data_IF_516002839875
#
_entry.id   IF_516002839875
#
_cell.length_a   1.000
_cell.length_b   1.000
_cell.length_c   1.000
_cell.angle_alpha   90.00
_cell.angle_beta   90.00
_cell.angle_gamma   90.00
#
_symmetry.space_group_name_H-M   'P 1'
#
loop_
_entity.id
_entity.type
_entity.pdbx_description
1 polymer ?
#
# COMPACT_ATOMS: atom_id res chain seq x y z
N UNK A 1 -15.80 27.96 -11.40
CA UNK A 1 -14.34 27.14 -11.25
C UNK A 1 -14.61 25.87 -10.93
N UNK A 2 -15.01 25.42 -10.11
CA UNK A 2 -15.82 23.97 -9.76
C UNK A 2 -16.77 23.42 -10.68
N UNK A 3 -17.74 24.40 -11.14
CA UNK A 3 -18.62 24.40 -12.09
C UNK A 3 -18.37 23.90 -13.30
N UNK A 4 -17.43 24.51 -13.39
CA UNK A 4 -16.94 24.52 -15.35
C UNK A 4 -16.14 23.30 -15.43
N UNK A 5 -15.35 22.68 -14.17
CA UNK A 5 -14.35 21.48 -14.01
C UNK A 5 -15.83 20.23 -14.22
N UNK A 6 -16.95 20.51 -13.55
CA UNK A 6 -18.11 19.28 -13.26
C UNK A 6 -18.22 19.50 -14.69
N UNK A 7 -18.79 20.32 -15.05
CA UNK A 7 -19.37 20.41 -16.68
C UNK A 7 -18.76 19.52 -17.81
N UNK A 8 -17.25 20.31 -17.75
CA UNK A 8 -16.60 19.55 -18.78
C UNK A 8 -16.32 18.18 -17.96
N UNK A 9 -15.91 17.83 -17.28
CA UNK A 9 -15.90 16.14 -16.91
C UNK A 9 -16.91 15.64 -17.66
N UNK A 10 -18.18 15.73 -17.25
CA UNK A 10 -19.80 15.37 -17.35
C UNK A 10 -19.44 15.03 -19.41
N UNK A 11 -19.07 16.18 -19.90
CA UNK A 11 -19.00 15.97 -21.34
C UNK A 11 -17.99 15.07 -21.91
N UNK A 12 -16.43 15.34 -21.16
CA UNK A 12 -15.77 14.58 -21.34
C UNK A 12 -15.65 12.88 -21.70
N UNK A 13 -16.75 12.83 -20.48
CA UNK A 13 -17.05 11.54 -20.41
C UNK A 13 -17.84 11.00 -21.37
N UNK A 14 -18.63 11.97 -21.75
CA UNK A 14 -19.81 11.28 -22.80
C UNK A 14 -19.23 11.15 -24.21
N UNK A 15 -18.41 12.29 -24.33
CA UNK A 15 -17.48 12.48 -25.59
C UNK A 15 -16.27 11.06 -25.76
N UNK A 16 -15.87 10.69 -24.26
CA UNK A 16 -15.04 9.39 -24.37
C UNK A 16 -15.76 8.07 -24.51
N UNK A 17 -16.62 7.93 -23.79
CA UNK A 17 -17.78 6.68 -24.17
C UNK A 17 -18.29 6.55 -25.27
N UNK A 18 -18.73 7.41 -26.02
CA UNK A 18 -19.23 7.40 -27.47
C UNK A 18 -18.02 6.67 -28.60
N UNK A 19 -16.90 7.08 -28.47
CA UNK A 19 -15.66 5.88 -29.06
C UNK A 19 -15.62 4.51 -28.83
N UNK A 20 -15.21 3.89 -29.89
CA UNK A 20 -14.54 2.37 -30.20
C UNK A 20 -13.88 1.63 -28.92
N UNK A 21 -13.28 2.86 -28.47
CA UNK A 21 -12.47 2.22 -27.33
C UNK A 21 -12.43 3.29 -26.21
N UNK A 22 -13.09 3.06 -25.53
CA UNK A 22 -13.75 4.18 -24.54
C UNK A 22 -12.26 4.35 -23.04
N UNK A 23 -11.86 3.26 -23.08
CA UNK A 23 -10.66 2.84 -21.65
C UNK A 23 -9.54 3.44 -22.40
N UNK A 24 -9.43 3.45 -23.72
CA UNK A 24 -7.91 3.73 -25.03
C UNK A 24 -7.48 4.78 -24.93
N UNK A 25 -8.68 5.54 -25.19
CA UNK A 25 -9.24 6.89 -25.74
C UNK A 25 -8.75 7.90 -24.66
N UNK A 26 -9.88 7.27 -23.21
CA UNK A 26 -9.45 8.00 -22.15
C UNK A 26 -7.79 7.81 -21.82
N UNK A 27 -7.31 6.86 -21.76
CA UNK A 27 -6.11 6.47 -21.14
C UNK A 27 -4.88 7.41 -22.00
N UNK A 28 -4.72 7.52 -23.27
CA UNK A 28 -4.40 8.05 -24.17
C UNK A 28 -4.46 9.57 -23.94
N UNK A 29 -5.57 10.45 -23.66
CA UNK A 29 -5.97 11.16 -23.46
C UNK A 29 -5.66 12.36 -21.94
N UNK A 30 -5.50 11.04 -21.07
CA UNK A 30 -5.04 11.93 -20.03
C UNK A 30 -3.64 11.70 -19.95
N UNK A 31 -2.83 10.93 -20.66
CA UNK A 31 -1.10 10.82 -21.03
C UNK A 31 -0.80 12.00 -21.81
N UNK A 32 -2.00 12.24 -22.76
CA UNK A 32 -1.19 13.61 -23.42
C UNK A 32 -1.49 15.13 -22.41
N UNK A 33 -2.23 14.91 -21.53
CA UNK A 33 -2.41 16.19 -20.23
C UNK A 33 -1.42 16.00 -20.02
N UNK A 34 -0.50 15.00 -19.32
CA UNK A 34 0.61 14.74 -18.32
C UNK A 34 1.55 15.75 -19.18
N UNK A 35 1.52 14.84 -20.67
CA UNK A 35 3.40 15.51 -21.45
C UNK A 35 3.01 16.53 -21.82
N UNK A 36 1.75 17.61 -21.85
CA UNK A 36 1.82 18.87 -21.82
C UNK A 36 2.10 19.71 -20.44
N UNK A 37 1.41 18.67 -19.43
CA UNK A 37 1.85 19.88 -18.15
C UNK A 37 3.03 19.82 -17.35
N UNK A 38 3.49 18.93 -17.95
CA UNK A 38 4.98 18.15 -17.44
C UNK A 38 5.79 19.34 -17.42
N UNK A 39 6.17 20.62 -18.24
CA UNK A 39 6.69 21.76 -17.68
C UNK A 39 6.22 22.74 -17.78
N UNK A 40 4.48 23.07 -16.45
CA UNK A 40 3.72 23.70 -15.76
C UNK A 40 4.87 24.35 -15.13
N UNK A 41 4.65 26.30 -14.66
CA UNK A 41 5.36 26.86 -14.18
C UNK A 41 4.83 26.68 -12.48
N UNK A 42 3.60 26.17 -12.37
CA UNK A 42 2.69 26.04 -11.50
C UNK A 42 3.09 24.65 -10.34
N UNK A 43 3.58 25.00 -9.62
CA UNK A 43 3.86 24.15 -8.26
C UNK A 43 2.73 23.15 -8.10
N UNK A 44 1.12 23.30 -7.86
CA UNK A 44 0.16 22.09 -7.62
C UNK A 44 0.12 21.82 -8.83
N UNK A 45 0.24 21.84 -10.15
CA UNK A 45 0.33 21.01 -11.42
C UNK A 45 1.35 19.69 -11.56
N UNK A 46 2.50 20.34 -10.98
CA UNK A 46 3.49 18.75 -10.57
C UNK A 46 3.06 17.97 -9.32
N UNK A 47 2.55 18.58 -8.39
CA UNK A 47 1.97 18.51 -7.31
C UNK A 47 1.01 17.10 -7.79
N UNK A 48 0.08 17.59 -8.12
CA UNK A 48 -0.61 17.20 -8.52
C UNK A 48 -0.43 15.66 -9.22
N UNK A 49 0.40 15.74 -10.45
CA UNK A 49 0.99 14.54 -11.62
C UNK A 49 1.16 13.87 -10.79
N UNK A 50 2.18 14.21 -9.18
CA UNK A 50 2.82 13.08 -8.84
C UNK A 50 1.92 12.48 -7.76
N UNK A 51 0.46 12.39 -7.76
CA UNK A 51 -0.12 11.77 -7.37
C UNK A 51 -0.77 10.74 -8.14
N UNK A 52 -0.70 10.71 -9.31
CA UNK A 52 -1.53 9.99 -10.08
C UNK A 52 -1.09 8.48 -10.38
N UNK A 53 0.38 8.53 -10.03
CA UNK A 53 0.75 6.79 -10.00
C UNK A 53 0.94 6.65 -11.32
N UNK A 54 1.39 7.78 -12.14
CA UNK A 54 1.72 7.14 -13.45
C UNK A 54 3.40 7.48 -13.91
N UNK A 55 3.87 7.19 -14.28
CA UNK A 55 5.36 7.45 -14.53
C UNK A 55 6.04 8.12 -15.57
N UNK A 56 6.83 9.51 -15.50
CA UNK A 56 7.11 10.10 -16.44
C UNK A 56 7.66 9.35 -17.74
N UNK A 57 7.80 8.17 -17.90
CA UNK A 57 8.23 7.36 -19.17
C UNK A 57 6.94 7.22 -19.62
N UNK A 58 5.83 7.09 -18.73
CA UNK A 58 4.56 6.47 -19.57
C UNK A 58 3.87 7.67 -20.20
N UNK A 59 4.03 8.78 -19.87
CA UNK A 59 3.31 10.26 -20.40
C UNK A 59 4.16 10.67 -21.31
N UNK A 60 5.83 10.62 -21.51
CA UNK A 60 6.59 10.88 -21.81
C UNK A 60 6.06 10.92 -23.84
N UNK A 61 6.44 12.19 -24.54
CA UNK A 61 6.07 11.67 -26.01
C UNK A 61 4.73 11.22 -26.16
N UNK A 62 3.84 11.26 -25.36
CA UNK A 62 1.95 10.63 -25.56
C UNK A 62 1.87 11.42 -26.72
N UNK A 63 2.00 13.16 -27.02
CA UNK A 63 1.54 13.94 -28.05
C UNK A 63 1.59 13.81 -29.10
N UNK A 64 3.02 12.97 -29.10
CA UNK A 64 3.28 12.68 -30.58
C UNK A 64 2.96 11.16 -31.57
N UNK A 65 1.81 10.09 -29.94
CA UNK A 65 1.62 9.18 -30.70
C UNK A 65 0.22 9.11 -30.64
N UNK A 66 -0.55 10.39 -30.76
CA UNK A 66 -2.28 10.23 -30.55
C UNK A 66 -2.88 9.71 -31.52
N UNK A 67 -4.28 9.43 -32.15
CA UNK A 67 -4.75 9.42 -33.05
C UNK A 67 -6.70 9.86 -33.50
N UNK A 68 -6.81 10.50 -33.82
CA UNK A 68 -8.23 10.91 -34.34
C UNK A 68 -9.15 10.60 -33.65
N UNK A 69 -9.22 9.75 -32.75
CA UNK A 69 -10.41 9.19 -31.46
C UNK A 69 -10.56 10.53 -30.29
N UNK A 70 -8.55 10.64 -30.20
CA UNK A 70 -8.45 11.40 -29.17
C UNK A 70 -7.89 13.05 -29.30
N UNK A 71 -7.39 13.12 -30.72
CA UNK A 71 -7.08 14.63 -31.26
C UNK A 71 -8.25 15.16 -32.27
N UNK A 72 -8.42 14.43 -33.33
CA UNK A 72 -9.72 14.99 -34.14
C UNK A 72 -10.76 15.95 -33.86
N UNK A 73 -11.48 15.91 -34.45
CA UNK A 73 -12.46 17.60 -34.56
C UNK A 73 -13.50 17.12 -33.26
N UNK A 74 -13.71 15.59 -33.00
CA UNK A 74 -14.74 15.21 -32.06
C UNK A 74 -13.89 14.60 -30.93
N UNK A 75 -12.56 14.77 -30.67
CA UNK A 75 -11.88 14.47 -29.59
C UNK A 75 -12.28 14.40 -28.50
N UNK A 76 -12.08 14.51 -27.33
CA UNK A 76 -12.10 15.06 -25.70
C UNK A 76 -10.62 15.58 -25.77
N UNK A 77 -9.54 15.71 -26.52
CA UNK A 77 -8.55 16.95 -26.71
C UNK A 77 -9.21 18.19 -27.48
N UNK A 78 -9.95 17.94 -28.17
CA UNK A 78 -10.39 18.81 -28.77
C UNK A 78 -11.23 20.22 -28.55
N UNK A 79 -12.38 19.32 -27.65
CA UNK A 79 -13.20 20.09 -26.62
C UNK A 79 -12.39 20.60 -25.71
N UNK A 80 -11.48 19.75 -24.61
CA UNK A 80 -10.95 20.66 -23.97
C UNK A 80 -10.06 21.89 -23.82
N UNK A 81 -9.50 21.60 -25.86
CA UNK A 81 -8.76 23.10 -26.39
C UNK A 81 -9.70 24.05 -26.21
N UNK A 82 -10.74 23.78 -27.02
CA UNK A 82 -12.14 24.87 -26.73
C UNK A 82 -12.71 25.64 -25.96
N UNK A 83 -12.67 24.86 -24.62
CA UNK A 83 -12.64 25.42 -22.92
C UNK A 83 -11.47 26.40 -23.14
N UNK A 84 -10.69 25.81 -22.89
CA UNK A 84 -9.42 26.75 -22.69
C UNK A 84 -8.91 27.88 -23.05
N UNK A 85 -9.68 27.98 -24.59
CA UNK A 85 -9.43 28.84 -25.53
C UNK A 85 -10.68 30.05 -25.00
N UNK A 86 -11.89 29.09 -24.87
CA UNK A 86 -12.99 30.26 -24.36
C UNK A 86 -12.57 31.05 -22.84
N UNK A 87 -12.01 29.69 -21.93
CA UNK A 87 -11.46 31.16 -20.82
C UNK A 87 -10.23 31.55 -21.05
N UNK A 88 -9.25 31.67 -21.84
CA UNK A 88 -8.24 32.89 -22.70
C UNK A 88 -9.06 33.90 -23.25
N UNK A 89 -9.89 33.45 -23.99
CA UNK A 89 -10.89 34.30 -24.20
C UNK A 89 -11.59 35.72 -23.41
N UNK A 90 -11.86 35.26 -22.48
CA UNK A 90 -12.56 36.07 -21.00
C UNK A 90 -10.99 36.36 -20.41
N UNK A 91 -9.99 36.26 -20.48
CA UNK A 91 -9.10 36.97 -19.76
C UNK A 91 -8.72 36.61 -18.36
N UNK A 92 -9.27 35.02 -18.01
CA UNK A 92 -8.35 33.75 -17.32
C UNK A 92 -7.21 33.71 -17.49
N UNK A 93 -6.17 33.68 -15.88
CA UNK A 93 -4.73 33.38 -15.63
C UNK A 93 -4.57 31.71 -16.58
N UNK A 94 -3.39 31.91 -17.42
CA UNK A 94 -2.95 30.70 -17.97
C UNK A 94 -2.65 29.55 -16.93
N UNK A 95 -2.42 29.85 -15.52
CA UNK A 95 -1.64 28.99 -14.60
C UNK A 95 -3.20 28.58 -14.14
N UNK A 96 -3.92 29.40 -14.06
CA UNK A 96 -5.35 28.94 -13.11
C UNK A 96 -5.90 27.90 -14.51
N UNK A 97 -5.76 27.78 -15.38
CA UNK A 97 -5.84 26.77 -17.05
C UNK A 97 -5.73 25.87 -16.21
N UNK A 98 -4.02 26.22 -16.30
CA UNK A 98 -3.21 24.69 -16.27
C UNK A 98 -3.51 23.86 -14.68
N UNK A 99 -4.21 24.80 -13.83
CA UNK A 99 -5.03 23.96 -12.68
C UNK A 99 -5.94 23.35 -12.48
N UNK A 100 -6.89 23.61 -13.55
CA UNK A 100 -8.39 23.55 -13.98
C UNK A 100 -8.29 22.40 -14.89
N UNK A 101 -7.14 22.20 -15.84
CA UNK A 101 -6.50 21.31 -17.05
C UNK A 101 -6.46 19.77 -16.27
N UNK A 102 -5.57 19.90 -15.31
CA UNK A 102 -5.00 18.50 -14.26
C UNK A 102 -5.61 18.52 -13.48
N UNK A 103 -6.73 19.31 -12.48
CA UNK A 103 -7.97 18.70 -12.05
C UNK A 103 -9.13 17.98 -13.07
N UNK A 104 -9.66 18.33 -14.17
CA UNK A 104 -10.09 17.01 -15.04
C UNK A 104 -9.79 16.02 -15.60
N UNK A 105 -8.71 16.53 -15.42
CA UNK A 105 -7.70 14.68 -15.77
C UNK A 105 -7.67 14.03 -14.34
N UNK A 106 -7.58 14.41 -13.06
CA UNK A 106 -8.08 13.28 -12.05
C UNK A 106 -9.40 12.80 -11.81
N UNK A 107 -10.31 14.05 -12.75
CA UNK A 107 -11.61 13.41 -12.39
C UNK A 107 -12.14 12.28 -13.27
N UNK A 108 -11.43 12.40 -14.65
CA UNK A 108 -11.21 11.54 -15.69
C UNK A 108 -10.71 10.06 -15.65
N UNK A 109 -9.34 10.39 -14.77
CA UNK A 109 -8.69 9.28 -14.12
C UNK A 109 -9.30 8.67 -12.89
N UNK A 110 -10.05 8.75 -12.07
CA UNK A 110 -10.92 8.63 -11.08
C UNK A 110 -12.11 7.64 -11.72
N UNK A 111 -12.72 8.19 -12.98
CA UNK A 111 -13.75 7.97 -13.50
C UNK A 111 -13.73 5.89 -14.47
N UNK A 112 -12.81 6.20 -14.94
CA UNK A 112 -12.29 5.42 -15.87
C UNK A 112 -11.10 4.39 -14.76
N UNK A 113 -10.95 4.74 -13.20
CA UNK A 113 -10.10 3.89 -12.43
C UNK A 113 -9.01 3.73 -13.25
N UNK A 114 -8.26 4.75 -13.55
CA UNK A 114 -6.94 4.73 -13.86
C UNK A 114 -5.54 4.92 -12.63
N UNK A 115 -4.66 4.78 -13.28
CA UNK A 115 -3.53 5.32 -12.06
C UNK A 115 -3.73 5.33 -10.85
N UNK A 116 -3.41 6.05 -9.63
CA UNK A 116 -4.07 5.92 -8.31
C UNK A 116 -5.44 5.18 -8.25
N UNK A 117 -6.36 5.54 -9.36
CA UNK A 117 -7.72 5.01 -8.76
C UNK A 117 -8.29 3.65 -9.58
N UNK A 118 -7.04 2.89 -10.37
CA UNK A 118 -7.09 1.61 -10.92
C UNK A 118 -7.71 0.69 -9.72
N UNK A 119 -8.56 0.08 -10.25
CA UNK A 119 -9.21 -1.00 -9.34
C UNK A 119 -9.26 -2.21 -10.51
N UNK A 120 -8.06 -3.40 -9.68
CA UNK A 120 -8.19 -4.33 -10.84
C UNK A 120 -9.91 -5.01 -11.38
N UNK A 121 -10.81 -4.69 -12.30
CA UNK A 121 -11.73 -4.62 -12.31
C UNK A 121 -11.98 -6.45 -13.30
N UNK A 122 -10.59 -7.22 -13.37
CA UNK A 122 -11.00 -8.44 -13.75
C UNK A 122 -11.24 -9.10 -12.96
N UNK A 123 -12.55 -9.24 -13.16
CA UNK A 123 -13.49 -10.29 -12.64
C UNK A 123 -13.68 -11.75 -13.78
N UNK A 124 -12.70 -12.57 -13.25
CA UNK A 124 -12.87 -13.73 -13.79
C UNK A 124 -13.96 -14.84 -13.15
N UNK A 125 -15.38 -14.25 -13.77
CA UNK A 125 -16.55 -14.63 -13.27
C UNK A 125 -16.51 -16.63 -13.00
N UNK A 126 -15.71 -17.06 -13.56
CA UNK A 126 -15.89 -18.73 -13.53
C UNK A 126 -14.56 -19.01 -12.63
N UNK A 127 -13.92 -18.12 -11.75
CA UNK A 127 -12.87 -18.25 -10.86
C UNK A 127 -13.41 -19.09 -9.53
N UNK A 128 -13.78 -20.34 -9.28
CA UNK A 128 -14.08 -21.16 -7.86
C UNK A 128 -13.58 -19.89 -6.81
N UNK A 129 -14.55 -19.00 -6.46
CA UNK A 129 -14.82 -18.04 -5.16
C UNK A 129 -14.86 -18.81 -4.31
N UNK A 130 -13.56 -18.66 -2.81
CA UNK A 130 -14.15 -19.40 -1.70
C UNK A 130 -15.14 -17.85 -1.16
N UNK A 131 -16.25 -18.84 -0.46
CA UNK A 131 -17.12 -17.56 0.41
C UNK A 131 -16.54 -17.99 1.46
N UNK A 132 -15.65 -16.75 2.42
CA UNK A 132 -14.87 -16.34 3.31
C UNK A 132 -16.14 -16.87 4.46
N UNK A 133 -17.10 -16.27 4.31
CA UNK A 133 -17.88 -15.73 5.29
C UNK A 133 -19.66 -16.87 5.51
N UNK A 134 -19.11 -17.29 4.71
CA UNK A 134 -20.21 -18.49 5.20
C UNK A 134 -19.51 -19.80 5.98
N UNK A 135 -20.23 -19.82 7.04
CA UNK A 135 -20.20 -20.55 8.43
C UNK A 135 -20.03 -22.01 8.44
N UNK A 136 -18.12 -21.82 9.22
CA UNK A 136 -17.43 -23.22 8.84
C UNK A 136 -17.43 -23.74 10.89
N UNK A 137 -17.42 -22.31 11.62
CA UNK A 137 -17.22 -22.99 12.86
C UNK A 137 -18.77 -22.08 13.79
N UNK A 138 -19.12 -23.35 14.43
CA UNK A 138 -20.69 -22.70 15.12
C UNK A 138 -20.43 -22.11 16.44
N UNK A 139 -20.60 -20.52 16.26
CA UNK A 139 -20.56 -19.63 17.35
C UNK A 139 -19.01 -19.63 17.97
N UNK A 140 -18.81 -20.63 18.92
CA UNK A 140 -17.65 -20.68 19.78
C UNK A 140 -16.34 -20.90 19.14
N UNK A 141 -15.15 -19.99 19.46
CA UNK A 141 -13.66 -20.18 18.75
C UNK A 141 -14.06 -18.77 17.19
N UNK A 142 -15.06 -17.95 16.83
CA UNK A 142 -14.39 -16.77 15.99
C UNK A 142 -13.64 -16.01 16.75
N UNK A 143 -12.47 -15.30 15.66
CA UNK A 143 -11.82 -14.31 16.29
C UNK A 143 -12.90 -12.98 16.71
N UNK A 144 -12.92 -11.92 17.08
CA UNK A 144 -13.33 -10.96 17.56
C UNK A 144 -13.74 -9.90 16.01
N UNK A 145 -12.67 -10.25 15.42
CA UNK A 145 -12.46 -9.06 13.81
C UNK A 145 -13.33 -9.97 13.10
N UNK A 146 -13.40 -11.15 13.21
CA UNK A 146 -14.42 -11.68 11.80
C UNK A 146 -15.88 -11.20 12.61
N UNK A 147 -15.84 -11.87 13.90
CA UNK A 147 -17.31 -11.48 14.53
C UNK A 147 -17.92 -10.03 13.91
N UNK A 148 -17.04 -9.38 14.04
CA UNK A 148 -17.38 -7.86 13.99
C UNK A 148 -17.35 -7.37 12.43
N UNK A 149 -17.08 -7.84 11.67
CA UNK A 149 -17.79 -8.07 9.60
C UNK A 149 -19.00 -8.92 10.05
N UNK A 150 -19.36 -9.50 10.66
CA UNK A 150 -21.02 -9.74 10.79
C UNK A 150 -21.91 -9.19 10.69
N UNK A 151 -21.82 -7.68 11.51
CA UNK A 151 -22.85 -7.23 11.22
C UNK A 151 -23.17 -6.12 10.29
N UNK A 152 -24.15 -6.33 10.31
CA UNK A 152 -25.37 -5.89 8.17
C UNK A 152 -24.25 -4.56 7.98
N UNK A 153 -24.21 -4.08 8.38
CA UNK A 153 -23.31 -2.82 8.28
C UNK A 153 -21.92 -2.59 7.25
N UNK A 154 -21.68 -3.94 7.69
CA UNK A 154 -20.25 -4.38 7.27
C UNK A 154 -21.05 -5.17 5.97
N UNK A 155 -21.52 -5.11 5.09
CA UNK A 155 -22.43 -6.20 4.33
C UNK A 155 -21.10 -5.85 2.90
N UNK A 156 -20.66 -4.00 2.64
CA UNK A 156 -19.93 -4.11 1.57
C UNK A 156 -18.59 -4.20 1.67
N UNK A 157 -18.19 -4.28 2.93
CA UNK A 157 -16.90 -4.60 3.19
C UNK A 157 -16.37 -5.91 3.13
N UNK A 158 -17.52 -6.69 3.24
CA UNK A 158 -17.17 -7.91 3.22
C UNK A 158 -17.68 -9.00 1.42
N UNK A 159 -18.61 -7.88 1.10
CA UNK A 159 -18.22 -7.72 -0.75
C UNK A 159 -16.91 -7.31 -1.12
N UNK A 160 -15.95 -6.47 -0.56
CA UNK A 160 -14.99 -6.09 -1.07
C UNK A 160 -13.67 -7.41 -0.50
N UNK A 161 -13.86 -7.71 0.79
CA UNK A 161 -12.49 -8.90 1.25
C UNK A 161 -12.75 -9.88 0.34
N UNK A 162 -14.47 -10.65 -0.19
CA UNK A 162 -14.47 -11.54 -1.26
C UNK A 162 -13.92 -11.49 -2.53
N UNK A 163 -13.68 -9.97 -2.92
CA UNK A 163 -13.44 -9.67 -4.31
C UNK A 163 -11.83 -10.00 -4.22
N UNK A 164 -11.27 -9.62 -3.14
CA UNK A 164 -9.82 -9.97 -3.11
C UNK A 164 -9.11 -11.25 -2.96
N UNK A 165 -10.29 -12.41 -2.74
CA UNK A 165 -10.31 -13.91 -2.57
C UNK A 165 -10.49 -14.38 -4.18
N UNK A 166 -10.91 -13.56 -5.06
CA UNK A 166 -11.11 -13.95 -6.79
C UNK A 166 -10.14 -14.37 -6.86
N UNK A 167 -10.23 -15.61 -7.14
CA UNK A 167 -8.74 -16.32 -7.50
C UNK A 167 -7.66 -17.13 -6.86
N UNK A 168 -7.78 -17.12 -5.27
CA UNK A 168 -7.02 -17.79 -4.83
C UNK A 168 -7.43 -19.03 -4.27
N UNK A 169 -6.60 -19.92 -4.04
CA UNK A 169 -6.94 -21.34 -3.83
C UNK A 169 -6.36 -21.50 -2.80
N UNK A 170 -7.86 -22.19 -1.87
CA UNK A 170 -7.77 -23.06 -0.54
C UNK A 170 -7.04 -24.59 -0.70
N UNK A 171 -5.58 -24.44 -0.48
CA UNK A 171 -5.16 -25.74 -1.07
C UNK A 171 -4.85 -26.75 -0.03
N UNK A 172 -5.13 -26.50 1.41
CA UNK A 172 -5.45 -27.36 2.41
C UNK A 172 -6.90 -27.35 3.48
N UNK A 173 -7.76 -27.01 2.19
CA UNK A 173 -9.00 -26.58 3.33
C UNK A 173 -9.10 -25.86 4.57
N UNK A 174 -8.62 -25.45 4.71
CA UNK A 174 -8.47 -25.00 6.47
C UNK A 174 -8.82 -23.21 5.95
N UNK A 175 -8.15 -22.68 5.20
CA UNK A 175 -7.78 -21.06 4.99
C UNK A 175 -9.49 -20.46 5.07
N UNK A 176 -10.26 -21.09 4.85
CA UNK A 176 -11.96 -20.42 5.39
C UNK A 176 -12.18 -20.45 7.30
N UNK A 177 -11.19 -21.96 7.60
CA UNK A 177 -12.01 -22.18 9.24
C UNK A 177 -10.78 -21.23 9.91
N UNK A 178 -9.39 -20.63 9.61
CA UNK A 178 -8.39 -19.57 9.56
C UNK A 178 -8.93 -18.67 9.96
N UNK A 179 -9.53 -17.99 8.60
CA UNK A 179 -9.84 -17.00 8.51
C UNK A 179 -11.26 -16.61 9.31
N UNK A 180 -11.52 -17.45 10.12
CA UNK A 180 -12.96 -17.19 11.13
C UNK A 180 -12.54 -17.24 12.47
N UNK A 181 -11.26 -18.07 12.26
CA UNK A 181 -10.85 -18.29 13.85
C UNK A 181 -9.72 -17.44 14.43
N UNK A 182 -8.74 -17.44 13.66
CA UNK A 182 -7.36 -16.80 13.84
C UNK A 182 -7.80 -15.43 12.86
N UNK A 183 -8.17 -15.04 11.76
CA UNK A 183 -8.37 -14.09 11.14
C UNK A 183 -7.26 -13.30 10.23
N UNK A 184 -6.69 -12.82 11.70
CA UNK A 184 -5.24 -11.73 11.28
C UNK A 184 -3.94 -12.23 10.25
N UNK A 185 -3.78 -13.73 10.55
CA UNK A 185 -2.95 -14.09 9.72
C UNK A 185 -3.23 -14.83 8.32
N UNK A 186 -4.88 -15.36 8.03
CA UNK A 186 -5.48 -15.08 6.69
C UNK A 186 -5.77 -14.23 5.94
N UNK A 187 -6.14 -12.90 6.93
CA UNK A 187 -6.32 -11.92 5.98
C UNK A 187 -5.49 -11.13 5.70
N UNK A 188 -4.08 -11.35 6.12
CA UNK A 188 -2.85 -10.49 5.98
C UNK A 188 -2.16 -11.24 4.42
N UNK A 189 -2.18 -12.50 4.49
CA UNK A 189 -2.10 -13.78 3.50
C UNK A 189 -3.24 -12.93 2.42
N UNK A 190 -4.34 -12.80 2.79
CA UNK A 190 -5.51 -12.52 1.86
C UNK A 190 -4.97 -11.43 0.83
N UNK A 191 -4.56 -10.56 1.69
CA UNK A 191 -4.06 -9.17 1.33
C UNK A 191 -3.25 -9.24 0.54
N UNK A 192 -1.96 -9.84 0.82
CA UNK A 192 -0.68 -10.20 -0.16
C UNK A 192 -1.06 -10.86 -1.54
N UNK A 193 -1.46 -12.12 -1.20
CA UNK A 193 -2.22 -12.47 -3.02
C UNK A 193 -2.97 -11.81 -3.59
N UNK A 194 -3.82 -10.37 -2.94
CA UNK A 194 -4.43 -9.56 -4.03
C UNK A 194 -3.39 -8.53 -4.79
N UNK A 195 -2.08 -8.10 -3.30
CA UNK A 195 -0.86 -6.96 -3.81
C UNK A 195 -0.28 -7.65 -4.63
N UNK A 196 0.09 -8.95 -4.42
CA UNK A 196 0.81 -9.67 -5.65
C UNK A 196 0.29 -9.32 -7.10
N UNK A 197 -1.18 -9.53 -6.86
CA UNK A 197 -1.71 -9.58 -8.73
C UNK A 197 -1.92 -7.61 -8.81
N UNK A 198 -1.95 -7.08 -7.94
CA UNK A 198 -1.80 -5.80 -8.21
C UNK A 198 -0.20 -5.36 -8.66
N UNK A 199 0.31 -6.13 -8.51
CA UNK A 199 1.73 -5.81 -9.35
C UNK A 199 2.27 -6.55 -10.53
N UNK A 200 1.00 -7.17 -11.44
CA UNK A 200 0.92 -8.03 -12.26
C UNK A 200 1.70 -9.34 -11.91
N UNK A 201 2.27 -9.76 -10.36
CA UNK A 201 3.04 -11.12 -10.21
C UNK A 201 2.00 -12.36 -10.26
N UNK A 202 2.35 -13.49 -11.45
CA UNK A 202 1.57 -14.53 -11.27
C UNK A 202 2.22 -15.37 -10.12
N UNK A 203 0.83 -16.20 -9.27
CA UNK A 203 1.34 -16.95 -7.94
C UNK A 203 0.76 -18.55 -8.25
N UNK A 204 1.88 -19.06 -7.90
CA UNK A 204 2.32 -20.64 -7.96
C UNK A 204 2.08 -21.25 -6.94
N UNK A 205 0.60 -21.51 -7.54
CA UNK A 205 -0.29 -22.68 -6.14
C UNK A 205 -0.02 -23.93 -5.86
N UNK A 206 0.91 -24.68 -6.76
CA UNK A 206 1.51 -25.77 -6.56
C UNK A 206 2.63 -25.72 -5.24
N UNK A 207 3.20 -24.73 -5.74
CA UNK A 207 4.02 -24.80 -4.07
C UNK A 207 3.43 -24.19 -2.65
N UNK A 208 3.38 -25.08 -1.82
CA UNK A 208 2.82 -25.30 -0.39
C UNK A 208 3.92 -24.56 0.19
N UNK A 209 4.95 -24.34 0.23
CA UNK A 209 5.68 -23.74 1.46
C UNK A 209 6.85 -22.81 0.19
N UNK A 210 7.36 -21.75 0.37
CA UNK A 210 6.56 -20.25 1.71
C UNK A 210 5.53 -20.43 0.88
N UNK A 211 4.95 -19.51 2.02
CA UNK A 211 3.39 -18.96 1.45
C UNK A 211 2.81 -19.17 0.11
N UNK A 212 4.19 -18.04 -0.34
CA UNK A 212 3.45 -17.52 -1.82
C UNK A 212 4.65 -17.88 -2.11
N UNK A 213 5.07 -18.51 -3.99
CA UNK A 213 6.01 -18.53 -4.53
C UNK A 213 5.01 -17.94 -5.91
N UNK A 214 5.68 -17.09 -6.75
CA UNK A 214 5.50 -15.30 -7.12
C UNK A 214 6.82 -15.73 -8.51
N UNK A 215 5.94 -15.38 -9.58
CA UNK A 215 6.59 -15.04 -11.23
C UNK A 215 6.29 -13.44 -11.40
N UNK A 216 7.21 -12.79 -11.42
CA UNK A 216 7.30 -11.40 -11.35
C UNK A 216 6.73 -11.03 -13.33
N UNK A 217 6.68 -9.91 -13.07
CA UNK A 217 6.24 -9.52 -14.90
C UNK A 217 7.97 -9.68 -15.88
N UNK A 218 9.28 -9.93 -15.07
CA UNK A 218 10.61 -9.84 -15.27
C UNK A 218 10.87 -11.21 -15.64
N UNK A 219 10.01 -11.77 -15.05
CA UNK A 219 9.90 -13.51 -15.16
C UNK A 219 10.89 -14.26 -13.75
N UNK A 220 10.83 -13.10 -12.82
CA UNK A 220 12.24 -14.00 -12.15
C UNK A 220 10.82 -14.27 -10.64
N UNK A 221 11.45 -15.32 -9.89
CA UNK A 221 10.92 -16.19 -9.08
C UNK A 221 11.17 -15.85 -7.67
N UNK A 222 9.88 -15.65 -7.31
CA UNK A 222 10.27 -14.78 -5.58
C UNK A 222 9.45 -15.79 -4.33
N UNK A 223 10.10 -16.18 -3.54
CA UNK A 223 9.19 -17.12 -2.59
C UNK A 223 9.30 -16.28 -1.11
N UNK A 224 7.90 -16.11 -0.44
CA UNK A 224 7.36 -15.03 0.46
C UNK A 224 7.12 -16.03 1.43
N UNK A 225 7.28 -15.57 2.79
CA UNK A 225 6.79 -16.37 3.82
C UNK A 225 5.74 -15.22 4.20
N UNK A 226 4.34 -15.34 4.71
CA UNK A 226 3.73 -14.43 5.38
C UNK A 226 3.41 -14.39 6.70
N UNK A 227 3.37 -13.41 7.75
CA UNK A 227 3.98 -13.53 9.35
C UNK A 227 2.70 -12.27 9.88
N UNK A 228 2.34 -12.85 10.95
CA UNK A 228 1.58 -11.69 11.80
C UNK A 228 2.63 -11.63 12.97
N UNK A 229 2.99 -10.76 13.85
CA UNK A 229 3.66 -10.22 14.61
C UNK A 229 1.71 -10.30 15.49
N UNK A 230 1.40 -11.58 16.27
CA UNK A 230 0.18 -11.48 17.10
C UNK A 230 1.06 -11.17 18.83
N UNK A 231 -0.11 -10.76 19.72
CA UNK A 231 0.48 -10.45 20.92
C UNK A 231 0.90 -11.56 21.77
N UNK A 232 1.70 -11.75 22.63
CA UNK A 232 1.78 -12.67 23.83
C UNK A 232 0.78 -13.53 24.19
N UNK A 233 0.70 -14.55 24.36
CA UNK A 233 -0.33 -15.57 25.35
C UNK A 233 -0.90 -14.68 26.33
N UNK A 234 -0.20 -14.32 27.45
CA UNK A 234 -0.62 -13.32 28.76
C UNK A 234 -0.72 -11.74 28.41
N UNK A 235 -0.73 -11.35 27.30
CA UNK A 235 -0.61 -9.62 26.74
C UNK A 235 -2.30 -9.40 25.94
N UNK A 236 -2.55 -8.18 26.05
CA UNK A 236 -3.47 -7.51 25.55
C UNK A 236 -3.32 -8.02 23.95
N UNK A 237 -4.79 -8.65 23.17
CA UNK A 237 -4.98 -8.23 21.78
C UNK A 237 -5.26 -7.24 21.17
N UNK A 238 -4.51 -7.31 19.70
CA UNK A 238 -5.08 -6.01 19.22
C UNK A 238 -6.76 -5.35 19.18
N UNK A 239 -7.41 -6.51 19.68
CA UNK A 239 -8.88 -5.88 19.02
C UNK A 239 -9.38 -5.87 20.66
N UNK A 240 -8.85 -5.45 21.86
CA UNK A 240 -9.14 -5.14 22.97
C UNK A 240 -9.53 -3.59 22.92
N UNK A 241 -11.01 -3.85 23.50
CA UNK A 241 -10.95 -2.41 23.52
C UNK A 241 -9.94 -1.21 24.40
N UNK A 242 -9.52 -1.82 25.08
CA UNK A 242 -8.78 -0.71 25.89
C UNK A 242 -7.75 -0.14 24.92
N UNK A 243 -8.12 1.72 25.60
CA UNK A 243 -7.91 2.73 24.40
C UNK A 243 -6.40 3.56 25.09
N UNK A 244 -6.18 3.06 26.31
CA UNK A 244 -5.18 3.75 26.79
C UNK A 244 -3.68 3.67 25.90
N UNK A 245 -2.82 4.95 25.68
CA UNK A 245 -1.86 4.84 24.82
C UNK A 245 -0.31 4.44 26.37
N UNK A 246 -0.32 3.31 25.67
CA UNK A 246 1.37 3.43 26.57
C UNK A 246 2.15 4.03 26.38
N UNK A 247 3.19 4.45 27.06
CA UNK A 247 4.50 5.24 27.20
C UNK A 247 5.04 4.80 25.86
N UNK A 248 5.57 5.97 24.81
CA UNK A 248 6.33 5.52 23.84
C UNK A 248 6.99 4.70 23.82
N UNK A 249 8.21 4.31 24.55
CA UNK A 249 9.45 3.64 24.90
C UNK A 249 8.75 2.20 25.19
N UNK A 250 7.73 1.95 25.99
CA UNK A 250 7.28 0.51 26.23
C UNK A 250 6.53 -0.10 25.40
N UNK A 251 6.02 1.22 24.74
CA UNK A 251 4.71 0.47 23.32
C UNK A 251 6.38 -0.07 22.06
N UNK A 252 6.93 0.72 22.03
CA UNK A 252 7.82 0.16 20.45
C UNK A 252 8.43 -0.77 20.98
N UNK A 253 9.55 -0.69 22.67
CA UNK A 253 10.21 -1.89 23.09
C UNK A 253 9.38 -2.88 23.05
N UNK A 254 8.47 -3.67 23.19
CA UNK A 254 6.68 -4.47 22.98
C UNK A 254 7.16 -4.85 21.40
N UNK A 255 6.83 -3.65 20.74
CA UNK A 255 6.66 -4.16 19.32
C UNK A 255 7.81 -4.59 18.96
N UNK A 256 8.79 -3.93 19.02
CA UNK A 256 10.39 -4.26 18.96
C UNK A 256 10.54 -5.71 18.71
N UNK A 257 10.25 -6.41 20.28
CA UNK A 257 9.97 -7.61 20.87
C UNK A 257 9.22 -8.94 19.71
N UNK A 258 7.98 -8.26 19.36
CA UNK A 258 7.39 -9.29 18.92
C UNK A 258 7.18 -9.71 17.54
N UNK A 259 8.13 -8.53 16.87
CA UNK A 259 8.64 -8.48 15.49
C UNK A 259 9.48 -9.37 15.18
N UNK A 260 10.94 -8.78 15.74
CA UNK A 260 12.12 -9.77 16.04
C UNK A 260 11.65 -11.07 16.10
N UNK A 261 10.68 -11.64 17.23
CA UNK A 261 10.69 -13.26 17.48
C UNK A 261 10.11 -14.08 16.38
N UNK A 262 9.23 -12.96 15.51
CA UNK A 262 8.27 -13.53 14.19
C UNK A 262 9.39 -13.75 13.32
N UNK A 263 10.25 -12.55 12.84
CA UNK A 263 11.39 -12.43 12.00
C UNK A 263 12.23 -14.00 11.92
N UNK A 264 12.72 -14.07 13.37
CA UNK A 264 13.86 -15.10 13.51
C UNK A 264 13.02 -16.54 13.43
N UNK A 265 11.54 -16.53 13.98
CA UNK A 265 11.01 -18.07 14.16
C UNK A 265 11.15 -18.42 12.32
N UNK A 266 10.82 -17.49 11.25
CA UNK A 266 10.37 -17.82 9.78
C UNK A 266 11.99 -17.93 9.07
N UNK A 267 12.99 -16.91 9.98
CA UNK A 267 14.23 -17.32 9.40
C UNK A 267 15.09 -18.68 9.67
N UNK A 268 14.56 -19.06 11.17
CA UNK A 268 14.69 -20.62 11.47
C UNK A 268 13.93 -21.89 10.20
N UNK A 269 13.16 -20.90 10.10
CA UNK A 269 12.28 -22.10 9.34
C UNK A 269 12.94 -22.15 7.49
N UNK A 270 13.15 -20.96 7.28
CA UNK A 270 14.20 -21.18 5.91
C UNK A 270 15.42 -22.21 5.93
N UNK A 271 16.06 -22.31 7.17
CA UNK A 271 17.28 -22.64 7.29
C UNK A 271 17.06 -24.38 7.58
N UNK A 272 15.73 -24.46 8.11
CA UNK A 272 15.95 -25.87 8.71
C UNK A 272 14.47 -27.14 7.61
N UNK A 273 14.30 -25.78 6.94
CA UNK A 273 13.07 -26.51 5.79
C UNK A 273 13.04 -26.27 4.22
N UNK A 274 12.86 -24.89 4.22
CA UNK A 274 12.67 -24.11 2.95
C UNK A 274 13.72 -24.35 2.14
N UNK A 275 15.02 -23.92 2.87
CA UNK A 275 16.38 -24.12 2.22
C UNK A 275 16.47 -25.25 1.11
N UNK A 276 16.04 -26.15 1.74
CA UNK A 276 16.00 -27.41 1.04
C UNK A 276 14.99 -27.78 -0.29
N UNK A 277 13.91 -26.73 -0.61
CA UNK A 277 13.22 -26.74 -1.41
C UNK A 277 13.56 -26.26 -3.03
N UNK A 278 13.84 -26.71 -3.98
CA UNK A 278 14.15 -26.54 -5.25
C UNK A 278 13.79 -25.49 -5.91
N UNK A 279 12.59 -24.72 -5.97
CA UNK A 279 11.84 -23.72 -5.92
C UNK A 279 12.30 -22.17 -5.00
N UNK A 280 13.18 -22.52 -4.12
CA UNK A 280 13.52 -21.46 -3.18
C UNK A 280 15.21 -21.45 -3.45
N UNK A 281 15.62 -22.35 -3.75
CA UNK A 281 17.16 -22.50 -3.87
C UNK A 281 17.61 -21.22 -5.29
N UNK A 282 18.49 -20.46 -4.71
CA UNK A 282 19.40 -19.24 -5.26
C UNK A 282 17.97 -18.41 -5.87
N UNK A 283 16.67 -17.84 -5.07
CA UNK A 283 15.52 -17.45 -5.67
C UNK A 283 15.75 -16.25 -4.06
N UNK A 284 15.17 -15.14 -4.10
CA UNK A 284 14.81 -14.08 -3.05
C UNK A 284 14.44 -14.89 -2.16
N UNK A 285 14.45 -15.08 -1.20
CA UNK A 285 13.78 -14.90 0.11
C UNK A 285 13.14 -14.03 1.24
N UNK A 286 11.44 -13.66 1.05
CA UNK A 286 10.93 -12.26 1.96
C UNK A 286 10.17 -13.11 2.76
N UNK A 287 10.07 -11.84 3.82
CA UNK A 287 9.52 -12.39 4.92
C UNK A 287 8.23 -11.17 4.98
N UNK A 288 6.88 -11.71 4.91
CA UNK A 288 6.09 -10.63 4.60
C UNK A 288 5.48 -10.43 6.18
N UNK A 289 5.49 -9.05 6.98
CA UNK A 289 5.32 -9.30 8.16
C UNK A 289 4.42 -7.78 8.67
N UNK A 290 3.00 -8.37 8.94
CA UNK A 290 2.08 -7.12 9.64
C UNK A 290 1.84 -7.39 10.96
N UNK A 291 2.09 -6.18 12.04
CA UNK A 291 1.85 -5.92 13.10
C UNK A 291 0.90 -6.09 14.19
N UNK A 292 0.60 -7.14 14.87
CA UNK A 292 -0.60 -6.84 15.09
C UNK A 292 -0.60 -7.67 16.86
N UNK A 293 0.50 -6.69 17.25
CA UNK A 293 1.01 -7.35 18.68
C UNK A 293 -0.15 -6.68 19.80
N UNK A 294 -0.20 -5.26 19.52
CA UNK A 294 -1.31 -4.76 20.70
C UNK A 294 -1.99 -3.82 20.30
N UNK A 295 -2.98 -3.32 21.38
CA UNK A 295 -3.74 -2.82 21.00
C UNK A 295 -2.83 -0.99 20.14
N UNK A 296 -3.48 -0.61 19.26
CA UNK A 296 -3.26 0.74 18.72
C UNK A 296 -1.65 0.44 18.01
N UNK A 297 -1.49 -0.79 17.85
CA UNK A 297 -0.01 -1.17 16.93
C UNK A 297 0.05 -0.44 16.03
N UNK A 298 -0.67 0.44 14.98
CA UNK A 298 -0.68 0.75 13.45
C UNK A 298 0.27 2.01 13.86
N UNK A 299 -0.51 2.66 15.35
CA UNK A 299 0.59 4.03 15.46
C UNK A 299 1.92 3.84 15.51
N UNK A 300 2.69 2.92 15.75
CA UNK A 300 3.99 2.62 15.05
C UNK A 300 4.94 2.85 14.08
N UNK A 301 3.52 3.15 12.71
CA UNK A 301 3.95 3.57 11.56
C UNK A 301 5.21 2.51 11.23
N UNK A 302 6.23 3.00 11.34
CA UNK A 302 7.63 1.87 10.82
C UNK A 302 8.86 2.29 11.87
N UNK A 303 8.35 2.96 12.89
CA UNK A 303 9.60 2.72 13.91
C UNK A 303 9.86 1.52 14.54
N UNK A 304 9.03 0.80 15.31
CA UNK A 304 9.60 -0.88 15.65
C UNK A 304 10.37 -0.97 14.33
N UNK A 305 9.97 -1.49 13.28
CA UNK A 305 10.51 -1.85 11.96
C UNK A 305 12.06 -1.91 11.79
N UNK A 306 12.02 -0.34 11.62
CA UNK A 306 12.83 0.39 10.93
C UNK A 306 14.46 0.11 12.85
N UNK A 307 13.83 -0.21 13.66
CA UNK A 307 14.36 -0.57 15.22
C UNK A 307 15.25 -1.53 15.24
N UNK A 308 14.11 -2.57 14.81
CA UNK A 308 14.40 -4.26 14.62
C UNK A 308 15.54 -4.51 13.64
N UNK A 309 14.97 -4.05 12.39
CA UNK A 309 15.63 -4.52 11.00
C UNK A 309 17.44 -3.56 11.18
N UNK A 310 17.58 -2.43 11.25
CA UNK A 310 18.12 -1.09 11.28
C UNK A 310 19.26 -0.50 12.44
N UNK A 311 18.44 -1.52 13.39
CA UNK A 311 19.12 -0.51 15.03
C UNK A 311 18.74 0.49 15.18
N UNK A 312 18.38 1.86 14.38
CA UNK A 312 17.95 2.97 14.43
C UNK A 312 16.33 3.55 14.99
N UNK A 313 16.57 4.72 15.77
CA UNK A 313 15.63 5.05 15.83
C UNK A 313 15.43 6.57 15.62
N UNK A 314 14.25 7.41 16.02
CA UNK A 314 14.21 9.00 16.28
C UNK A 314 14.31 9.26 17.41
N UNK A 315 15.22 10.43 17.68
CA UNK A 315 14.03 10.98 19.31
C UNK A 315 14.56 12.34 19.02
N UNK A 316 12.79 12.86 19.09
CA UNK A 316 13.00 14.35 18.69
C UNK A 316 12.79 14.85 20.27
N UNK A 317 13.14 16.04 20.18
CA UNK A 317 13.31 17.20 21.27
C UNK A 317 12.80 17.95 20.95
N UNK A 318 12.11 19.27 21.85
CA UNK A 318 11.42 20.48 21.71
C UNK A 318 13.48 21.52 21.84
N UNK A 319 13.38 22.49 20.86
CA UNK A 319 14.26 23.04 21.10
C UNK A 319 13.64 24.47 22.04
N UNK A 320 14.26 25.12 22.27
CA UNK A 320 14.21 26.58 22.85
C UNK A 320 13.14 27.53 22.65
N UNK A 321 12.59 26.91 21.18
CA UNK A 321 11.59 27.87 20.41
C UNK A 321 10.24 26.91 20.56
N UNK A 322 10.61 25.97 21.18
CA UNK A 322 9.35 25.02 21.00
C UNK A 322 8.96 24.08 19.53
N UNK A 323 10.07 24.44 18.71
CA UNK A 323 10.33 23.26 17.82
C UNK A 323 10.53 22.15 17.84
N UNK A 324 10.01 21.01 17.03
CA UNK A 324 10.77 19.69 17.38
C UNK A 324 11.69 19.48 16.41
N UNK A 325 12.91 19.09 17.40
CA UNK A 325 14.14 18.84 16.79
C UNK A 325 14.55 17.08 16.79
N UNK A 326 14.72 16.47 15.79
CA UNK A 326 14.51 14.96 15.63
C UNK A 326 16.20 14.22 14.88
N UNK A 327 16.56 13.78 16.03
CA UNK A 327 18.01 12.94 15.69
C UNK A 327 17.24 11.65 15.80
N UNK A 328 19.24 10.98 14.67
CA UNK A 328 18.92 9.62 14.69
C UNK A 328 19.58 9.02 16.28
N UNK A 329 18.33 8.00 16.62
CA UNK A 329 18.92 7.03 17.83
C UNK A 329 19.64 5.58 17.64
N UNK A 330 20.78 5.55 17.91
CA UNK A 330 21.48 4.03 17.58
C UNK A 330 20.51 3.53 18.91
N UNK A 331 19.69 2.44 17.92
CA UNK A 331 19.33 1.26 19.40
C UNK A 331 19.49 0.07 18.79
N UNK A 332 20.75 -0.42 19.33
CA UNK A 332 21.07 -1.41 19.02
C UNK A 332 20.55 -2.67 19.71
N UNK A 333 20.15 -2.50 21.13
CA UNK A 333 19.33 -3.77 21.84
C UNK A 333 18.66 -3.30 22.35
N UNK A 334 17.58 -3.86 23.09
CA UNK A 334 16.15 -3.97 23.75
C UNK A 334 16.71 -4.80 24.81
N UNK A 335 15.92 -4.60 26.27
CA UNK A 335 16.17 -5.11 27.45
C UNK A 335 14.67 -5.81 27.36
N UNK A 336 14.41 -7.40 27.58
CA UNK A 336 13.27 -7.97 28.21
C UNK A 336 13.21 -7.41 29.63
N UNK A 337 11.79 -7.85 30.17
CA UNK A 337 11.12 -7.37 31.15
C UNK A 337 12.17 -8.70 32.11
N UNK A 338 12.33 -9.34 31.85
CA UNK A 338 13.05 -10.73 32.62
C UNK A 338 14.68 -10.43 32.44
N UNK A 339 15.27 -9.63 31.62
CA UNK A 339 16.23 -9.04 31.47
C UNK A 339 17.17 -9.39 30.71
N UNK A 340 16.99 -10.43 29.79
CA UNK A 340 17.40 -10.51 28.68
C UNK A 340 18.11 -9.57 27.75
N UNK A 341 19.01 -9.54 26.75
CA UNK A 341 18.95 -8.83 26.04
C UNK A 341 18.81 -9.06 24.62
N UNK A 342 17.93 -8.70 23.35
CA UNK A 342 17.83 -8.78 22.51
C UNK A 342 18.57 -7.86 21.49
N UNK A 343 19.61 -7.91 20.64
CA UNK A 343 20.06 -7.42 19.43
C UNK A 343 19.27 -7.63 18.59
N UNK A 344 18.95 -6.02 17.94
CA UNK A 344 18.24 -5.49 17.16
C UNK A 344 19.61 -5.12 15.47
N UNK A 345 19.17 -4.82 14.80
CA UNK A 345 19.73 -4.09 13.29
C UNK A 345 20.31 -5.68 12.50
N UNK A 346 18.80 -6.49 12.42
CA UNK A 346 19.26 -7.45 11.89
C UNK A 346 19.70 -7.71 10.55
N UNK A 347 19.76 -6.04 9.69
CA UNK A 347 19.99 -5.80 8.38
C UNK A 347 21.01 -5.25 8.24
N UNK A 348 21.94 -5.25 9.36
CA UNK A 348 23.12 -4.21 9.75
C UNK A 348 24.51 -5.16 9.47
N UNK A 349 24.32 -6.97 9.59
CA UNK A 349 25.33 -7.98 9.52
C UNK A 349 24.77 -9.14 9.18
N UNK A 350 25.37 -10.36 8.35
CA UNK A 350 25.41 -11.14 7.78
C UNK A 350 24.72 -12.43 8.34
N UNK A 351 24.50 -12.37 9.50
CA UNK A 351 23.60 -13.14 10.47
C UNK A 351 21.62 -13.43 9.88
N UNK A 352 21.63 -12.76 9.47
CA UNK A 352 19.62 -12.99 8.30
C UNK A 352 20.41 -12.40 6.94
N UNK A 353 21.28 -12.92 6.50
CA UNK A 353 21.78 -13.06 5.02
C UNK A 353 20.92 -13.57 3.93
N UNK A 354 20.38 -14.94 4.80
CA UNK A 354 18.94 -15.47 3.74
C UNK A 354 18.19 -14.73 3.08
N UNK A 355 17.93 -14.04 4.44
CA UNK A 355 16.55 -13.22 4.12
C UNK A 355 16.63 -11.90 2.88
N UNK A 356 16.24 -11.82 1.93
CA UNK A 356 15.97 -10.90 0.83
C UNK A 356 15.74 -9.46 1.52
N UNK A 357 14.94 -9.38 2.06
CA UNK A 357 13.73 -8.13 2.20
C UNK A 357 12.92 -8.65 3.34
N UNK A 358 12.34 -7.63 3.79
CA UNK A 358 11.00 -7.41 4.68
C UNK A 358 9.89 -6.74 4.04
N UNK A 359 8.73 -7.12 3.88
CA UNK A 359 7.42 -6.23 3.05
C UNK A 359 6.74 -6.35 4.35
N UNK A 360 6.10 -5.20 4.48
CA UNK A 360 5.96 -4.63 6.23
C UNK A 360 4.46 -3.85 5.43
N UNK A 361 3.68 -3.54 6.38
CA UNK A 361 2.55 -2.64 6.38
C UNK A 361 1.79 -2.65 7.96
N UNK A 362 1.81 -1.45 8.56
CA UNK A 362 0.44 -1.28 9.49
C UNK A 362 -0.96 -0.32 8.96
N UNK A 363 -0.85 -0.63 7.49
CA UNK A 363 -1.80 -0.31 6.90
C UNK A 363 -3.20 -1.05 5.84
N UNK A 364 -2.51 -2.52 6.14
CA UNK A 364 -3.42 -3.40 5.67
C UNK A 364 -4.18 -4.48 6.70
N UNK A 365 -4.98 -3.29 7.22
CA UNK A 365 -6.03 -3.73 8.29
C UNK A 365 -7.49 -3.97 7.79
N UNK A 366 -8.40 -4.26 8.21
CA UNK A 366 -9.73 -4.03 7.79
C UNK A 366 -10.10 -3.31 7.36
N UNK A 367 -9.22 -1.82 8.11
CA UNK A 367 -9.94 -0.48 7.61
C UNK A 367 -9.48 -0.18 6.06
N UNK A 368 -8.74 -0.96 5.47
CA UNK A 368 -8.23 -1.21 4.01
C UNK A 368 -9.39 -1.38 3.43
N UNK A 369 -10.12 -2.47 3.77
CA UNK A 369 -11.67 -3.04 3.20
C UNK A 369 -12.85 -2.00 3.16
N UNK A 370 -12.67 -1.38 4.68
CA UNK A 370 -13.66 -0.12 5.04
C UNK A 370 -13.93 0.51 3.50
N UNK A 371 -12.31 1.62 3.59
CA UNK A 371 -12.31 2.32 2.90
C UNK A 371 -12.61 2.32 1.16
N UNK A 372 -11.74 1.21 1.13
CA UNK A 372 -11.99 0.12 -0.60
C UNK A 372 -13.49 -0.10 -0.73
N UNK A 373 -14.16 0.35 0.50
CA UNK A 373 -16.32 0.25 0.10
C UNK A 373 -16.79 1.12 0.28
N UNK A 374 -18.36 1.20 -0.21
CA UNK A 374 -18.37 2.06 -0.03
C UNK A 374 -19.39 2.71 1.32
N UNK A 375 -19.15 2.24 2.15
CA UNK A 375 -19.25 2.50 3.38
C UNK A 375 -19.34 3.68 4.06
N UNK A 376 -20.52 4.85 4.46
CA UNK A 376 -20.72 5.78 4.94
C UNK A 376 -19.64 6.11 5.85
N UNK A 377 -19.20 7.24 6.12
CA UNK A 377 -17.83 7.84 7.31
C UNK A 377 -17.08 9.15 6.74
N UNK A 378 -16.18 9.02 7.58
CA UNK A 378 -14.92 9.92 7.65
C UNK A 378 -13.76 9.35 7.19
N UNK A 379 -12.53 9.38 6.36
CA UNK A 379 -11.75 8.74 6.51
C UNK A 379 -9.98 10.22 6.89
N UNK A 380 -9.73 10.34 8.16
CA UNK A 380 -8.31 10.58 8.06
C UNK A 380 -7.19 9.95 7.47
N UNK A 381 -6.70 10.26 6.87
CA UNK A 381 -5.35 10.09 5.86
C UNK A 381 -4.21 11.26 6.30
N UNK A 382 -3.18 10.80 6.46
CA UNK A 382 -1.96 11.50 6.69
C UNK A 382 -1.41 10.41 5.26
N UNK A 383 -0.37 11.46 4.85
CA UNK A 383 0.50 11.38 3.46
C UNK A 383 1.62 11.95 3.63
N UNK A 384 2.72 11.44 3.08
CA UNK A 384 4.38 12.10 3.06
C UNK A 384 4.19 13.62 2.19
N UNK A 385 5.16 14.24 2.63
CA UNK A 385 5.03 15.43 1.44
C UNK A 385 6.94 15.96 1.95
N UNK A 386 7.63 15.97 0.60
CA UNK A 386 9.71 15.82 1.47
C UNK A 386 9.68 17.53 1.73
N UNK A 387 8.30 18.44 1.01
CA UNK A 387 8.69 19.45 1.63
C UNK A 387 7.80 20.03 3.16
N UNK A 388 6.86 19.29 2.97
CA UNK A 388 5.94 20.07 4.13
C UNK A 388 6.00 18.58 5.45
N UNK A 389 6.57 17.82 5.41
CA UNK A 389 6.56 16.63 6.47
C UNK A 389 4.96 16.12 5.99
N UNK A 390 3.91 15.38 6.88
CA UNK A 390 3.48 15.08 7.35
C UNK A 390 1.93 15.67 6.77
N UNK A 391 1.16 15.56 5.65
CA UNK A 391 0.35 16.17 5.61
C UNK A 391 -0.82 15.62 5.99
N UNK A 392 -1.96 15.96 6.29
CA UNK A 392 -3.21 15.05 6.63
C UNK A 392 -4.19 15.78 6.59
N UNK A 393 -5.35 15.11 5.80
CA UNK A 393 -6.58 15.38 5.53
C UNK A 393 -8.07 14.46 5.95
N UNK A 394 -8.78 15.25 6.81
CA UNK A 394 -9.74 14.53 6.95
C UNK A 394 -11.11 14.57 5.55
N UNK A 395 -11.11 13.62 4.85
CA UNK A 395 -11.94 13.23 3.72
C UNK A 395 -13.30 11.94 3.94
N UNK A 396 -14.33 12.61 3.30
CA UNK A 396 -15.76 11.64 3.27
C UNK A 396 -15.12 10.52 2.49
N UNK A 397 -15.39 9.38 2.86
CA UNK A 397 -14.86 8.24 2.08
C UNK A 397 -15.60 8.03 1.01
N UNK A 398 -16.64 8.07 0.35
CA UNK A 398 -17.18 7.95 -0.63
C UNK A 398 -16.35 8.73 -2.05
N UNK A 399 -15.58 9.70 -1.58
CA UNK A 399 -14.69 10.24 -2.23
C UNK A 399 -12.79 10.28 -1.92
N UNK A 400 -12.59 9.47 -0.86
CA UNK A 400 -11.53 8.83 -0.94
C UNK A 400 -11.36 7.68 -1.49
N UNK A 401 -10.08 7.49 -2.49
CA UNK A 401 -9.72 6.30 -2.61
C UNK A 401 -7.96 5.85 -2.18
N UNK A 402 -7.86 4.58 -2.24
CA UNK A 402 -6.76 3.77 -1.66
C UNK A 402 -6.82 2.07 -2.04
N UNK A 403 -5.57 1.80 -2.71
CA UNK A 403 -5.01 1.14 -3.45
C UNK A 403 -4.43 -0.03 -2.50
N UNK A 404 -4.45 -1.02 -2.70
CA UNK A 404 -4.15 -2.21 -2.00
C UNK A 404 -2.86 -1.47 -1.47
N UNK A 405 -2.37 -1.18 -2.40
CA UNK A 405 -0.35 -0.88 -2.05
C UNK A 405 0.24 0.19 -1.64
N UNK A 406 -0.91 1.33 -0.81
CA UNK A 406 -1.05 2.45 -0.37
C UNK A 406 -0.44 1.99 1.32
N UNK A 407 0.74 2.52 1.73
CA UNK A 407 1.45 1.99 3.19
C UNK A 407 2.38 0.68 2.88
N UNK A 408 1.94 0.12 2.09
CA UNK A 408 2.97 -0.76 2.20
C UNK A 408 4.61 -0.53 1.65
N UNK A 409 5.19 -1.00 2.61
CA UNK A 409 7.03 -0.90 3.34
C UNK A 409 7.61 -1.95 2.66
N UNK A 410 9.19 -1.76 1.89
CA UNK A 410 10.08 -2.94 1.11
C UNK A 410 11.50 -2.49 2.15
N UNK A 411 11.69 -3.38 3.05
CA UNK A 411 13.41 -2.88 3.93
C UNK A 411 13.96 -4.09 3.28
N UNK A 412 14.90 -3.88 2.38
CA UNK A 412 15.83 -4.16 1.57
C UNK A 412 16.94 -4.84 2.83
N UNK A 413 17.44 -5.76 2.68
CA UNK A 413 18.55 -6.46 3.47
C UNK A 413 20.21 -5.98 2.25
N UNK A 414 20.92 -5.29 2.63
CA UNK A 414 22.13 -5.18 2.10
C UNK A 414 23.36 -6.31 2.07
N UNK A 415 22.97 -7.31 3.15
CA UNK A 415 23.98 -8.66 3.06
C UNK A 415 23.11 -9.78 2.65
N UNK A 416 22.15 -9.46 2.31
CA UNK A 416 21.31 -10.55 1.35
C UNK A 416 21.94 -11.21 0.14
N UNK A 417 21.91 -12.58 0.58
CA UNK A 417 22.69 -13.87 -0.38
C UNK A 417 21.50 -13.50 -2.12
N UNK A 418 20.87 -13.98 -1.81
CA UNK A 418 19.78 -13.58 -3.03
C UNK A 418 19.41 -12.18 -2.74
N UNK A 419 19.28 -11.13 -3.51
CA UNK A 419 18.86 -9.74 -3.13
C UNK A 419 17.72 -9.55 -3.81
N UNK A 420 16.71 -8.92 -3.60
CA UNK A 420 15.46 -8.44 -3.77
C UNK A 420 15.81 -7.21 -5.20
N UNK A 421 15.62 -7.52 -6.00
CA UNK A 421 15.69 -6.43 -6.95
C UNK A 421 14.51 -5.41 -6.61
N UNK A 422 14.46 -4.41 -6.30
CA UNK A 422 13.14 -3.11 -6.33
C UNK A 422 12.87 -3.08 -7.10
N UNK A 423 12.75 -2.84 -8.99
CA UNK A 423 12.20 -3.08 -9.61
C UNK A 423 10.72 -3.68 -9.72
N UNK A 424 10.84 -5.19 -9.07
CA UNK A 424 10.06 -6.17 -9.01
C UNK A 424 8.10 -5.54 -8.01
N UNK A 425 9.04 -4.12 -7.29
CA UNK A 425 7.68 -3.58 -6.25
C UNK A 425 8.22 -2.49 -6.67
N UNK A 426 8.10 -1.85 -7.86
CA UNK A 426 8.33 -0.64 -8.07
C UNK A 426 6.82 0.41 -7.84
N UNK A 427 6.22 0.10 -7.64
CA UNK A 427 4.44 0.57 -8.14
C UNK A 427 4.77 2.22 -7.12
N UNK A 428 4.26 3.20 -7.32
CA UNK A 428 4.55 4.58 -6.43
C UNK A 428 4.23 4.35 -5.19
N UNK A 429 2.68 3.63 -5.02
CA UNK A 429 2.69 3.95 -3.18
C UNK A 429 3.45 3.19 -2.62
N UNK A 430 4.65 2.91 -3.41
CA UNK A 430 5.55 2.02 -2.30
C UNK A 430 6.75 2.41 -1.82
N UNK A 431 6.64 2.58 -0.77
CA UNK A 431 8.18 3.00 0.19
C UNK A 431 9.32 1.68 0.38
N UNK A 432 10.46 1.82 -0.42
CA UNK A 432 11.77 1.55 -0.16
C UNK A 432 12.81 1.87 1.01
N UNK A 433 13.23 0.90 1.45
CA UNK A 433 14.02 1.36 2.93
C UNK A 433 15.30 0.51 2.26
N UNK A 434 16.86 1.03 2.35
CA UNK A 434 17.85 0.40 2.26
C UNK A 434 18.78 1.46 3.11
N UNK A 435 19.92 0.41 3.52
CA UNK A 435 21.07 0.82 4.12
C UNK A 435 21.80 0.86 3.95
N UNK A 436 22.74 2.52 3.47
CA UNK A 436 24.04 2.57 3.62
C UNK A 436 25.03 1.89 4.70
N UNK A 437 25.98 0.65 4.49
CA UNK A 437 26.74 0.66 5.19
C UNK A 437 28.07 0.96 5.64
N UNK A 438 28.29 2.18 4.72
CA UNK A 438 29.26 3.19 4.94
C UNK A 438 28.95 4.21 5.81
N UNK A 439 27.58 5.18 5.22
CA UNK A 439 27.50 6.07 5.97
C UNK A 439 26.33 5.60 7.39
N UNK A 440 26.14 4.59 7.19
CA UNK A 440 25.05 3.70 8.68
C UNK A 440 24.26 4.43 8.57
N UNK A 441 23.14 5.09 7.49
CA UNK A 441 22.28 5.50 7.55
C UNK A 441 21.25 4.83 6.52
N UNK A 442 19.74 4.84 6.51
CA UNK A 442 18.87 4.42 6.13
C UNK A 442 18.54 5.72 5.29
N UNK A 443 18.39 4.81 3.58
CA UNK A 443 17.81 5.34 2.72
C UNK A 443 16.59 5.18 2.31
N UNK A 444 15.57 5.83 2.56
CA UNK A 444 14.36 5.86 2.34
C UNK A 444 13.82 6.69 1.09
N UNK A 445 13.22 5.93 -0.02
CA UNK A 445 12.97 6.16 -0.66
C UNK A 445 11.44 6.00 -1.28
N UNK A 446 10.99 7.00 0.15
CA UNK A 446 9.19 7.69 0.13
C UNK A 446 9.15 8.43 -1.18
N UNK A 447 8.30 8.13 -1.61
CA UNK A 447 7.67 9.37 -2.42
C UNK A 447 6.24 10.87 -1.81
N UNK A 448 6.38 11.57 -2.70
CA UNK A 448 5.45 12.13 -2.29
C UNK A 448 3.81 11.63 -2.35
N UNK A 449 2.80 12.22 -1.68
CA UNK A 449 1.35 11.86 -1.57
C UNK A 449 1.52 10.50 -1.42
N UNK A 450 2.50 9.37 -1.23
CA UNK A 450 1.98 8.15 -0.51
C UNK A 450 1.96 7.71 0.93
N UNK A 451 0.28 7.10 1.03
CA UNK A 451 -0.17 6.89 2.44
C UNK A 451 0.53 6.51 3.40
N UNK A 452 0.68 7.53 4.40
CA UNK A 452 2.00 6.76 5.96
C UNK A 452 0.91 6.22 6.99
N UNK A 453 -0.66 6.93 6.95
CA UNK A 453 -1.46 6.02 8.00
C UNK A 453 -2.79 6.84 7.69
N UNK A 454 -3.80 6.22 8.62
CA UNK A 454 -5.19 6.08 7.94
C UNK A 454 -5.97 5.87 9.06
N UNK A 455 -6.94 6.57 9.85
CA UNK A 455 -7.83 5.95 10.62
C UNK A 455 -9.96 6.32 9.71
N UNK A 456 -10.12 5.45 10.16
CA UNK A 456 -11.83 5.56 9.66
C UNK A 456 -12.57 5.61 10.97
N UNK A 457 -13.38 6.67 10.89
CA UNK A 457 -14.01 7.33 11.70
C UNK A 457 -15.66 7.11 11.18
N UNK A 458 -16.33 5.66 11.61
CA UNK A 458 -18.12 6.14 11.35
C UNK A 458 -18.98 7.01 12.18
N UNK A 459 -19.40 7.32 11.77
CA UNK A 459 -20.68 8.65 12.13
C UNK A 459 -21.63 8.08 12.95
#
# INVERSE_FOLDING_TARGET
MQRIIDEAVKDLIEIIDNKKSPKDVAWQFILEELDAAKSSPVEFVHQRISTFYIEHHEYKDAMKRSWNDVDGQSGPQQYLVNICLTLLSQKINSEVIASLRISIVEYILAHYKFGRYFTNDLIDKNSSNIDLFFPEINGIGKNPNFVLLLDDKYCAVREVINKWATGFIDRDHKFKKEFQSTFNSSFWELYLFQAFKDFGMQIDFSKQSPDFTVKTIKGRTLNIEAVTANNADNSEPEWSSNRDLKEHSDFLNFSCIRILNSLNSKHKRYLNYYSSLSHVEGNPYIIALAPFEQPNFFIQNNEAIIRVLYGQGARCTKNQFGELECEIEFTPNISKENGAILELGIFTNKKYKEISAVIFSTTATVSKAIVQSNMEGTVRVSRFDSKKGLITDLIPNDIHIETHLDGLQIHHNPFAENPLNPEDFSKYEVSHYFYDLVKKEIDNKQRNYTIVSRIFFND
#
